data_IF_811074842130
#
_entry.id   IF_811074842130
#
_cell.length_a   1.000
_cell.length_b   1.000
_cell.length_c   1.000
_cell.angle_alpha   90.00
_cell.angle_beta   90.00
_cell.angle_gamma   90.00
#
_symmetry.space_group_name_H-M   'P 1'
#
loop_
_entity.id
_entity.type
_entity.pdbx_description
1 polymer ?
#
# COMPACT_ATOMS: atom_id res chain seq x y z
N UNK A 1 -32.64 -14.28 -18.50
CA UNK A 1 -32.33 -15.12 -17.30
C UNK A 1 -33.46 -14.74 -15.75
N UNK A 2 -34.57 -14.09 -16.69
CA UNK A 2 -35.79 -13.55 -15.02
C UNK A 2 -36.41 -14.79 -14.30
N UNK A 3 -36.08 -15.77 -14.44
CA UNK A 3 -36.54 -16.92 -13.64
C UNK A 3 -36.91 -17.84 -13.23
N UNK A 4 -34.99 -18.14 -13.12
CA UNK A 4 -34.88 -18.59 -12.11
C UNK A 4 -33.71 -18.35 -11.22
N UNK A 5 -33.56 -17.41 -10.12
CA UNK A 5 -32.25 -16.84 -9.45
C UNK A 5 -31.32 -17.68 -8.62
N UNK A 6 -32.30 -19.16 -8.31
CA UNK A 6 -31.53 -19.69 -7.25
C UNK A 6 -30.24 -20.26 -8.35
N UNK A 7 -30.59 -20.82 -9.66
CA UNK A 7 -30.19 -21.87 -10.81
C UNK A 7 -28.66 -21.69 -11.02
N UNK A 8 -28.33 -20.11 -10.86
CA UNK A 8 -26.61 -19.98 -10.47
C UNK A 8 -25.93 -20.64 -9.59
N UNK A 9 -26.71 -20.49 -8.26
CA UNK A 9 -26.12 -21.20 -7.21
C UNK A 9 -26.24 -22.66 -7.41
N UNK A 10 -27.14 -23.38 -7.46
CA UNK A 10 -27.15 -25.03 -7.67
C UNK A 10 -26.49 -25.28 -8.38
N UNK A 11 -25.75 -24.57 -9.73
CA UNK A 11 -24.76 -25.42 -10.71
C UNK A 11 -23.76 -24.70 -9.54
N UNK A 12 -23.37 -23.63 -9.06
CA UNK A 12 -21.99 -23.59 -8.06
C UNK A 12 -22.10 -24.54 -6.66
N UNK A 13 -23.24 -25.11 -6.82
CA UNK A 13 -23.41 -26.07 -5.70
C UNK A 13 -22.66 -27.38 -5.69
N UNK A 14 -23.83 -27.87 -7.18
CA UNK A 14 -22.90 -29.12 -8.09
C UNK A 14 -21.34 -28.66 -8.49
N UNK A 15 -20.97 -28.04 -9.09
CA UNK A 15 -19.26 -27.79 -9.39
C UNK A 15 -18.70 -28.41 -8.14
N UNK A 16 -18.75 -27.78 -7.33
CA UNK A 16 -18.22 -27.65 -5.60
C UNK A 16 -18.71 -29.18 -4.83
N UNK A 17 -19.80 -29.99 -5.54
CA UNK A 17 -19.68 -31.19 -4.78
C UNK A 17 -18.38 -31.74 -4.24
N UNK A 18 -17.49 -32.08 -5.08
CA UNK A 18 -16.10 -32.54 -4.57
C UNK A 18 -15.19 -31.37 -4.65
N UNK A 19 -14.37 -31.40 -4.04
CA UNK A 19 -12.51 -30.14 -3.80
C UNK A 19 -12.38 -30.37 -5.28
N UNK A 20 -12.43 -28.91 -5.88
CA UNK A 20 -12.11 -28.32 -6.83
C UNK A 20 -11.05 -27.20 -6.70
N UNK A 21 -10.22 -27.24 -6.27
CA UNK A 21 -9.14 -26.43 -6.50
C UNK A 21 -8.72 -25.10 -7.31
N UNK A 22 -8.85 -26.09 -8.84
CA UNK A 22 -8.65 -25.10 -9.68
C UNK A 22 -9.43 -24.50 -10.65
N UNK A 23 -10.97 -24.74 -9.58
CA UNK A 23 -12.46 -23.78 -10.13
C UNK A 23 -12.24 -23.06 -9.41
N UNK A 24 -11.59 -22.58 -8.52
CA UNK A 24 -12.00 -21.20 -7.32
C UNK A 24 -11.87 -19.73 -8.03
N UNK A 25 -10.46 -19.96 -9.21
CA UNK A 25 -10.26 -18.62 -9.22
C UNK A 25 -11.51 -18.22 -10.78
N UNK A 26 -12.15 -19.22 -11.07
CA UNK A 26 -13.38 -19.10 -11.94
C UNK A 26 -14.59 -18.43 -11.03
N UNK A 27 -14.80 -18.35 -9.67
CA UNK A 27 -15.90 -18.21 -8.69
C UNK A 27 -15.55 -17.16 -8.12
N UNK A 28 -14.81 -16.12 -8.73
CA UNK A 28 -14.48 -15.14 -7.85
C UNK A 28 -15.73 -13.94 -8.02
N UNK A 29 -15.57 -14.00 -9.75
CA UNK A 29 -16.58 -12.85 -10.13
C UNK A 29 -18.26 -13.20 -9.15
N UNK A 30 -18.39 -14.01 -9.24
CA UNK A 30 -19.62 -14.67 -8.67
C UNK A 30 -19.53 -14.08 -7.36
N UNK A 31 -18.49 -14.48 -6.50
CA UNK A 31 -18.58 -14.07 -4.85
C UNK A 31 -18.25 -12.19 -5.46
N UNK A 32 -17.66 -11.92 -5.79
CA UNK A 32 -18.05 -9.98 -5.99
C UNK A 32 -18.68 -9.79 -6.24
N UNK A 33 -20.19 -9.96 -7.41
CA UNK A 33 -21.17 -9.70 -7.34
C UNK A 33 -22.13 -9.98 -5.99
N UNK A 34 -21.71 -11.17 -5.38
CA UNK A 34 -22.78 -11.23 -4.13
C UNK A 34 -22.64 -11.21 -2.70
N UNK A 35 -21.14 -10.84 -2.63
CA UNK A 35 -20.44 -10.69 -1.32
C UNK A 35 -21.29 -9.48 -0.31
N UNK A 36 -21.86 -8.52 -1.23
CA UNK A 36 -22.74 -7.20 -0.27
C UNK A 36 -23.94 -8.13 0.15
N UNK A 37 -24.43 -8.43 -1.01
CA UNK A 37 -26.19 -9.04 -0.43
C UNK A 37 -26.42 -10.40 0.00
N UNK A 38 -25.73 -11.17 -0.85
CA UNK A 38 -26.36 -12.48 -0.31
C UNK A 38 -24.79 -13.31 0.78
N UNK A 39 -24.36 -12.38 1.46
CA UNK A 39 -23.27 -13.29 1.87
C UNK A 39 -23.20 -14.18 2.68
N UNK A 40 -24.82 -14.63 3.07
CA UNK A 40 -25.12 -15.92 3.71
C UNK A 40 -24.67 -17.22 2.58
N UNK A 41 -24.49 -16.91 1.48
CA UNK A 41 -24.61 -17.60 0.36
C UNK A 41 -23.08 -17.82 -0.18
N UNK A 42 -22.08 -16.95 0.22
CA UNK A 42 -20.76 -16.67 -0.38
C UNK A 42 -20.26 -17.44 0.93
N UNK A 43 -20.03 -17.01 2.50
CA UNK A 43 -19.24 -17.49 3.38
C UNK A 43 -19.05 -18.73 3.36
N UNK A 44 -20.21 -20.24 3.03
CA UNK A 44 -19.96 -21.77 3.31
C UNK A 44 -18.58 -21.78 1.93
N UNK A 45 -18.83 -21.00 0.86
CA UNK A 45 -18.18 -21.46 -0.17
C UNK A 45 -16.70 -20.46 0.48
N UNK A 46 -16.07 -19.04 0.54
CA UNK A 46 -14.88 -18.39 0.88
C UNK A 46 -14.45 -19.67 2.38
N UNK A 47 -14.84 -20.01 3.16
CA UNK A 47 -14.62 -20.59 4.00
C UNK A 47 -13.77 -22.40 3.21
N UNK A 48 -14.96 -22.75 2.52
CA UNK A 48 -14.06 -24.03 1.81
C UNK A 48 -12.98 -23.55 0.96
N UNK A 49 -12.91 -22.58 0.25
CA UNK A 49 -11.87 -21.71 -0.34
C UNK A 49 -10.57 -21.90 0.65
N UNK A 50 -10.48 -21.38 1.93
CA UNK A 50 -9.77 -21.12 2.90
C UNK A 50 -8.75 -22.35 3.01
N UNK A 51 -9.74 -23.73 3.09
CA UNK A 51 -9.43 -24.77 3.67
C UNK A 51 -9.13 -25.58 2.22
N UNK A 52 -9.01 -25.60 1.28
CA UNK A 52 -9.02 -26.26 0.19
C UNK A 52 -8.54 -25.29 -1.06
N UNK A 53 -8.14 -24.67 -1.35
CA UNK A 53 -8.15 -24.11 -2.14
C UNK A 53 -6.50 -22.45 -2.08
N UNK A 54 -6.07 -22.89 -0.94
CA UNK A 54 -5.27 -21.33 -0.72
C UNK A 54 -4.46 -20.78 -1.74
N UNK A 55 -3.68 -22.54 -1.78
CA UNK A 55 -2.82 -22.62 -2.61
C UNK A 55 -2.61 -22.21 -4.47
N UNK A 56 -3.79 -22.48 -4.93
CA UNK A 56 -4.16 -21.63 -6.42
C UNK A 56 -4.89 -20.47 -6.29
N UNK A 57 -5.89 -20.31 -5.06
CA UNK A 57 -6.67 -19.08 -5.27
C UNK A 57 -6.46 -18.36 -3.75
N UNK A 58 -5.52 -18.37 -3.36
CA UNK A 58 -5.80 -17.40 -2.35
C UNK A 58 -5.81 -16.45 -2.36
N UNK A 59 -4.63 -15.66 -3.30
CA UNK A 59 -5.48 -14.42 -3.98
C UNK A 59 -7.01 -14.00 -4.33
N UNK A 60 -7.81 -14.74 -4.59
CA UNK A 60 -9.06 -14.51 -4.86
C UNK A 60 -9.84 -14.46 -3.53
N UNK A 61 -9.29 -15.79 -2.60
CA UNK A 61 -10.12 -15.59 -1.02
C UNK A 61 -9.58 -14.20 -0.67
N UNK A 62 -8.30 -13.76 -0.58
CA UNK A 62 -8.18 -12.32 0.17
C UNK A 62 -8.94 -11.40 -0.36
N UNK A 63 -9.15 -11.48 -1.69
CA UNK A 63 -10.15 -10.14 -2.25
C UNK A 63 -11.56 -10.13 -1.74
N UNK A 64 -12.47 -11.17 -1.69
CA UNK A 64 -13.51 -11.43 -1.56
C UNK A 64 -13.27 -11.64 0.30
N UNK A 65 -12.96 -12.05 0.59
CA UNK A 65 -12.71 -11.38 2.34
C UNK A 65 -12.30 -9.99 2.83
N UNK A 66 -11.64 -9.53 1.98
CA UNK A 66 -11.24 -8.18 2.54
C UNK A 66 -12.73 -7.15 2.07
N UNK A 67 -13.30 -7.56 0.96
CA UNK A 67 -14.26 -7.02 0.42
C UNK A 67 -15.48 -7.60 1.62
N UNK A 68 -15.62 -8.50 2.04
CA UNK A 68 -16.85 -8.89 2.89
C UNK A 68 -16.22 -8.11 4.61
N UNK A 69 -15.24 -7.80 4.75
CA UNK A 69 -14.52 -7.27 5.96
C UNK A 69 -15.29 -5.58 5.49
N UNK A 70 -14.92 -4.93 4.66
CA UNK A 70 -14.63 -3.58 4.16
C UNK A 70 -17.06 -3.72 4.10
N UNK A 71 -17.85 -4.42 4.12
CA UNK A 71 -19.03 -4.76 4.09
C UNK A 71 -19.62 -4.91 5.62
N UNK A 72 -19.24 -5.31 6.51
CA UNK A 72 -19.27 -5.13 7.67
C UNK A 72 -19.48 -7.23 7.96
N UNK A 73 -19.27 -8.00 7.13
CA UNK A 73 -20.20 -9.18 6.88
C UNK A 73 -18.56 -9.98 7.86
N UNK A 74 -17.39 -9.81 8.00
CA UNK A 74 -16.12 -10.15 8.30
C UNK A 74 -15.27 -9.62 9.19
N UNK A 75 -15.51 -9.24 10.65
CA UNK A 75 -13.85 -8.80 11.32
C UNK A 75 -12.66 -8.74 10.94
N UNK A 76 -12.55 -7.36 10.57
CA UNK A 76 -10.81 -6.94 10.59
C UNK A 76 -10.18 -7.78 11.25
N UNK A 77 -10.16 -7.82 11.99
CA UNK A 77 -9.04 -8.53 13.07
C UNK A 77 -9.51 -10.36 12.45
N UNK A 78 -10.24 -10.76 12.33
CA UNK A 78 -10.88 -12.19 11.84
C UNK A 78 -10.19 -12.17 10.52
N UNK A 79 -9.99 -11.15 9.70
CA UNK A 79 -9.44 -11.56 8.45
C UNK A 79 -8.24 -11.72 8.69
N UNK A 80 -7.84 -11.36 9.07
CA UNK A 80 -5.95 -10.82 9.13
C UNK A 80 -5.30 -12.09 9.75
N UNK A 81 -6.30 -12.89 11.22
CA UNK A 81 -6.18 -14.46 11.74
C UNK A 81 -6.39 -14.97 10.97
N UNK A 82 -6.77 -14.97 9.77
CA UNK A 82 -6.81 -15.80 8.39
C UNK A 82 -5.92 -15.69 7.65
N UNK A 83 -5.37 -14.89 7.36
CA UNK A 83 -4.51 -13.96 6.59
C UNK A 83 -3.22 -14.90 7.27
N UNK A 84 -2.61 -14.79 8.16
CA UNK A 84 -1.65 -14.89 9.35
C UNK A 84 -1.69 -16.67 9.20
N UNK A 85 -2.51 -17.07 9.29
CA UNK A 85 -2.48 -18.73 8.93
C UNK A 85 -3.01 -19.75 7.78
N UNK A 86 -2.71 -19.02 6.53
CA UNK A 86 -3.01 -19.27 5.83
C UNK A 86 -1.92 -19.19 4.15
N UNK A 87 -0.96 -19.07 4.39
CA UNK A 87 0.41 -19.07 3.75
C UNK A 87 0.21 -17.49 2.94
N UNK A 88 1.20 -17.13 2.14
CA UNK A 88 1.04 -15.38 1.44
C UNK A 88 0.41 -15.36 0.54
N UNK A 89 -0.83 -15.82 -0.05
CA UNK A 89 -1.33 -15.85 -1.26
C UNK A 89 -2.42 -15.02 -1.16
N UNK A 90 -3.21 -15.09 0.05
CA UNK A 90 -4.52 -14.13 0.60
C UNK A 90 -3.62 -12.43 0.71
N UNK A 91 -2.63 -12.03 1.38
CA UNK A 91 -1.81 -10.90 1.19
C UNK A 91 -2.47 -10.34 0.16
N UNK A 92 -1.79 -10.52 -1.09
CA UNK A 92 -1.80 -9.95 -1.98
C UNK A 92 -3.29 -9.22 -2.57
N UNK A 93 -4.42 -10.18 -2.52
CA UNK A 93 -5.82 -10.05 -2.54
C UNK A 93 -6.69 -9.24 -1.76
N UNK A 94 -5.73 -8.76 -0.64
CA UNK A 94 -6.15 -7.74 0.66
C UNK A 94 -5.52 -6.34 0.46
N UNK A 95 -4.24 -6.36 0.30
CA UNK A 95 -3.63 -5.09 -0.39
C UNK A 95 -4.29 -4.26 -1.75
N UNK A 96 -4.62 -5.50 -2.68
CA UNK A 96 -5.61 -4.94 -3.72
C UNK A 96 -6.99 -4.20 -3.21
N UNK A 97 -7.55 -4.98 -2.08
CA UNK A 97 -8.64 -4.28 -2.16
C UNK A 97 -8.58 -2.96 -1.28
N UNK A 98 -7.85 -3.41 -0.29
CA UNK A 98 -7.18 -1.78 0.75
C UNK A 98 -6.86 -0.71 -0.11
N UNK A 99 -5.73 -1.08 -0.75
CA UNK A 99 -5.69 0.13 -1.80
C UNK A 99 -6.65 0.29 -3.11
N UNK A 100 -7.48 -0.48 -3.38
CA UNK A 100 -8.55 0.16 -4.28
C UNK A 100 -9.55 0.68 -4.07
N UNK A 101 -9.62 0.71 -2.35
CA UNK A 101 -10.73 1.27 -2.14
C UNK A 101 -10.52 2.42 -0.52
N UNK A 102 -9.16 2.96 -0.76
CA UNK A 102 -9.06 3.95 -0.11
C UNK A 102 -9.71 5.43 0.13
N UNK A 103 -9.61 5.44 -1.66
CA UNK A 103 -10.54 7.19 -1.64
C UNK A 103 -11.84 6.98 -1.06
N UNK A 104 -12.14 5.91 -1.12
CA UNK A 104 -13.64 5.49 -1.12
C UNK A 104 -13.59 6.11 0.42
N UNK A 105 -14.28 6.88 1.35
CA UNK A 105 -14.31 8.12 2.60
C UNK A 105 -15.02 7.02 3.25
N UNK A 106 -16.10 5.75 3.50
CA UNK A 106 -16.09 4.97 4.27
C UNK A 106 -15.49 4.03 4.55
N UNK A 107 -14.43 3.48 3.68
CA UNK A 107 -13.47 2.32 4.38
C UNK A 107 -12.16 3.02 4.25
N UNK A 108 -11.55 4.43 4.10
CA UNK A 108 -10.55 5.16 4.21
C UNK A 108 -9.46 4.78 5.54
N UNK A 109 -10.22 4.89 6.89
CA UNK A 109 -9.63 4.37 7.93
C UNK A 109 -9.33 2.80 7.95
N UNK A 110 -10.11 2.04 7.50
CA UNK A 110 -10.17 0.47 7.55
C UNK A 110 -9.16 -0.17 6.41
N UNK A 111 -9.59 0.95 5.73
CA UNK A 111 -8.26 0.67 4.33
C UNK A 111 -6.50 0.96 4.72
N UNK A 112 -6.70 2.23 5.04
CA UNK A 112 -5.39 2.22 5.70
C UNK A 112 -5.05 1.75 6.91
N UNK A 113 -5.05 1.06 8.07
CA UNK A 113 -5.04 0.32 8.77
C UNK A 113 -4.64 -1.04 8.42
N UNK A 114 -5.46 -1.09 7.75
CA UNK A 114 -5.32 -2.80 6.97
C UNK A 114 -3.88 -2.69 6.14
N UNK A 115 -3.47 -1.67 5.62
CA UNK A 115 -2.46 -1.74 4.54
C UNK A 115 -0.78 -1.83 5.17
N UNK A 116 -0.95 -0.45 6.99
CA UNK A 116 -0.09 -0.76 7.53
C UNK A 116 0.02 -2.28 8.18
N UNK A 117 -0.86 -2.54 8.49
CA UNK A 117 -1.06 -4.39 9.15
C UNK A 117 -0.40 -5.40 7.75
N UNK A 118 -0.44 -4.64 6.54
CA UNK A 118 -0.21 -5.68 5.93
C UNK A 118 1.61 -5.33 5.88
N UNK A 119 2.18 -4.42 5.81
CA UNK A 119 3.28 -4.12 6.03
C UNK A 119 4.05 -4.87 7.14
N UNK A 120 3.48 -4.77 8.10
CA UNK A 120 4.07 -4.82 9.62
C UNK A 120 4.26 -6.66 9.61
N UNK A 121 3.45 -7.51 8.57
CA UNK A 121 3.73 -8.91 8.13
C UNK A 121 5.43 -9.37 8.08
N UNK A 122 5.62 -10.52 8.84
CA UNK A 122 7.39 -10.73 8.93
C UNK A 122 7.36 -11.72 7.59
N UNK A 123 6.41 -12.37 6.82
CA UNK A 123 6.59 -13.03 5.66
C UNK A 123 6.13 -12.16 4.22
N UNK A 124 6.11 -10.57 4.34
CA UNK A 124 6.03 -9.84 3.52
C UNK A 124 6.62 -9.72 1.85
N UNK A 125 6.09 -10.08 1.00
CA UNK A 125 6.91 -10.54 -0.44
C UNK A 125 7.07 -8.67 -1.11
N UNK A 126 7.43 -9.36 -2.00
CA UNK A 126 8.03 -7.79 -3.21
C UNK A 126 6.37 -7.74 -3.59
N UNK A 127 6.24 -8.51 -3.98
CA UNK A 127 4.33 -8.39 -4.52
C UNK A 127 3.73 -7.43 -4.60
N UNK A 128 3.67 -7.81 -2.79
CA UNK A 128 2.54 -7.25 -2.01
C UNK A 128 2.91 -5.74 -1.76
N UNK A 129 4.46 -5.88 -1.39
CA UNK A 129 4.54 -4.24 -0.75
C UNK A 129 4.44 -3.38 -2.36
N UNK A 130 5.00 -3.87 -3.85
CA UNK A 130 5.24 -3.01 -4.87
C UNK A 130 3.18 -3.01 -4.97
N UNK A 131 2.29 -3.87 -4.43
CA UNK A 131 1.02 -3.19 -4.77
C UNK A 131 0.63 -2.28 -3.62
N UNK A 132 1.20 -2.16 -2.55
CA UNK A 132 1.14 -0.65 -1.80
C UNK A 132 1.78 0.36 -2.27
N UNK A 133 2.90 0.11 -3.07
CA UNK A 133 3.31 1.26 -3.30
C UNK A 133 2.50 1.90 -4.64
N UNK A 134 1.52 1.55 -5.25
CA UNK A 134 0.45 1.93 -6.09
C UNK A 134 -0.08 2.84 -5.76
N UNK A 135 -0.02 2.81 -4.40
CA UNK A 135 -1.43 3.29 -3.41
C UNK A 135 -0.51 5.28 -3.34
N UNK A 136 0.35 5.03 -3.24
CA UNK A 136 1.21 6.41 -3.70
C UNK A 136 0.95 7.60 -5.12
N UNK A 137 0.67 6.31 -5.86
CA UNK A 137 0.58 6.69 -7.34
C UNK A 137 -0.12 7.45 -7.63
N UNK A 138 -1.44 7.02 -7.26
CA UNK A 138 -2.89 7.52 -7.52
C UNK A 138 -2.97 8.88 -6.93
N UNK A 139 -3.55 9.80 -7.75
CA UNK A 139 -3.68 11.11 -7.03
C UNK A 139 -4.75 11.28 -6.39
N UNK A 140 -6.16 10.82 -6.00
CA UNK A 140 -6.59 10.39 -5.30
C UNK A 140 -6.62 10.35 -4.15
N UNK A 141 -5.58 9.30 -3.89
CA UNK A 141 -4.91 8.76 -2.66
C UNK A 141 -4.16 9.00 -1.99
N UNK A 142 -3.64 10.90 -2.59
CA UNK A 142 -1.96 11.29 -1.80
C UNK A 142 -2.59 12.09 -0.82
N UNK A 143 -3.64 12.76 -0.39
CA UNK A 143 -4.57 13.68 0.68
C UNK A 143 -4.71 12.69 1.75
N UNK A 144 -4.88 11.44 1.50
CA UNK A 144 -5.65 10.48 2.17
C UNK A 144 -4.43 8.87 3.04
N UNK A 145 -3.32 8.98 2.23
CA UNK A 145 -2.26 8.77 2.74
C UNK A 145 -1.42 9.60 4.01
N UNK A 146 -1.45 8.85 5.27
CA UNK A 146 -1.27 9.75 6.67
C UNK A 146 0.27 9.35 6.67
N UNK A 147 1.14 9.86 7.34
CA UNK A 147 2.19 9.54 7.84
C UNK A 147 2.95 7.94 8.41
N UNK A 148 1.99 7.51 9.04
CA UNK A 148 1.93 5.92 9.38
C UNK A 148 2.39 4.94 8.50
N UNK A 149 1.20 5.34 7.55
CA UNK A 149 1.36 4.13 6.37
C UNK A 149 2.63 4.44 5.66
N UNK A 150 3.49 5.63 5.34
CA UNK A 150 4.52 6.46 4.93
C UNK A 150 5.68 5.69 5.24
N UNK A 151 5.43 5.74 6.68
CA UNK A 151 6.37 5.30 7.88
C UNK A 151 6.99 3.49 7.39
N UNK A 152 5.50 3.04 8.13
CA UNK A 152 5.50 1.40 7.78
C UNK A 152 5.81 0.94 6.56
N UNK A 153 5.43 1.62 5.43
CA UNK A 153 6.20 1.34 4.07
C UNK A 153 7.63 1.04 3.81
N UNK A 154 8.31 2.25 4.72
CA UNK A 154 9.52 2.57 4.69
C UNK A 154 10.47 1.83 5.42
N UNK A 155 9.53 0.92 6.38
CA UNK A 155 10.32 0.64 7.35
C UNK A 155 10.16 -1.38 6.65
N UNK A 156 9.48 -1.84 5.84
CA UNK A 156 9.06 -2.66 5.43
C UNK A 156 10.31 -2.88 4.07
N UNK A 157 10.62 -1.39 4.04
CA UNK A 157 11.86 -1.48 2.27
C UNK A 157 13.14 -2.44 2.67
N UNK A 158 13.04 -2.94 3.74
CA UNK A 158 14.42 -3.73 4.68
C UNK A 158 14.36 -5.22 4.22
N UNK A 159 12.57 -5.55 3.49
CA UNK A 159 12.22 -7.14 3.64
C UNK A 159 12.25 -7.02 2.09
N UNK A 160 12.50 -6.17 1.29
CA UNK A 160 12.69 -6.47 0.07
C UNK A 160 13.73 -7.07 -0.82
N UNK A 161 13.71 -7.98 -1.81
CA UNK A 161 15.18 -8.70 -2.41
C UNK A 161 15.05 -8.43 -3.54
N UNK A 162 14.60 -7.50 -4.37
CA UNK A 162 14.74 -6.91 -5.70
C UNK A 162 15.25 -5.37 -5.78
N UNK A 163 15.20 -4.90 -6.91
CA UNK A 163 15.29 -3.71 -7.29
C UNK A 163 14.20 -2.78 -6.36
N UNK A 164 14.52 -1.79 -5.56
CA UNK A 164 13.44 -0.98 -4.46
C UNK A 164 12.77 0.18 -5.78
N UNK A 165 11.35 -0.35 -6.16
CA UNK A 165 10.75 1.28 -6.71
C UNK A 165 10.18 1.60 -5.68
N UNK A 166 10.62 2.99 -5.24
CA UNK A 166 9.70 4.00 -4.11
C UNK A 166 9.89 5.02 -5.27
N UNK A 167 9.30 4.86 -6.44
CA UNK A 167 9.30 5.76 -7.45
C UNK A 167 8.01 6.46 -6.76
N UNK A 168 6.62 6.03 -6.94
CA UNK A 168 5.71 6.44 -7.03
C UNK A 168 5.47 6.90 -5.24
N UNK A 169 6.06 6.48 -3.87
CA UNK A 169 6.69 7.12 -2.75
C UNK A 169 7.51 8.55 -2.92
N UNK A 170 8.38 8.92 -3.67
CA UNK A 170 9.33 10.10 -4.03
C UNK A 170 7.57 11.31 -4.24
N UNK A 171 6.94 10.31 -5.59
CA UNK A 171 5.89 11.52 -5.92
C UNK A 171 4.67 11.86 -5.25
N UNK A 172 4.52 11.02 -4.19
CA UNK A 172 3.78 11.51 -2.73
C UNK A 172 4.45 12.45 -1.59
N UNK A 173 5.37 12.17 -1.83
CA UNK A 173 5.98 12.89 -0.42
C UNK A 173 6.23 14.56 -1.67
N UNK A 174 7.03 14.34 -2.46
CA UNK A 174 6.91 15.83 -3.55
C UNK A 174 5.50 16.41 -2.85
N UNK A 175 4.06 15.30 -3.13
CA UNK A 175 2.84 16.14 -2.58
C UNK A 175 2.66 16.90 -1.35
N UNK A 176 2.96 16.03 -0.42
CA UNK A 176 3.09 16.09 0.80
C UNK A 176 3.77 16.89 1.42
N UNK A 177 4.98 17.35 0.65
CA UNK A 177 6.06 18.38 1.51
C UNK A 177 5.12 19.61 0.85
N UNK A 178 4.34 20.11 -0.28
CA UNK A 178 3.66 20.49 -0.39
C UNK A 178 2.71 21.61 0.64
N UNK A 179 2.15 20.19 0.85
CA UNK A 179 0.92 20.51 1.71
C UNK A 179 1.28 20.40 3.35
N UNK A 180 1.97 19.76 3.44
CA UNK A 180 2.82 19.97 5.04
C UNK A 180 3.92 19.73 4.94
N UNK A 181 4.90 20.37 5.01
CA UNK A 181 6.42 20.34 4.86
C UNK A 181 6.89 19.34 6.20
N UNK A 182 6.60 20.18 7.30
CA UNK A 182 6.95 18.76 8.34
C UNK A 182 6.90 17.73 8.32
N UNK A 183 5.92 16.94 8.01
CA UNK A 183 5.50 15.73 8.28
C UNK A 183 6.05 15.54 7.30
N UNK A 184 6.33 15.64 5.73
CA UNK A 184 7.28 15.52 4.73
C UNK A 184 8.30 15.77 5.07
N UNK A 185 9.23 16.10 6.00
CA UNK A 185 10.32 16.38 6.89
C UNK A 185 10.92 15.11 7.59
N UNK A 186 9.74 14.51 8.49
CA UNK A 186 9.76 13.62 9.54
C UNK A 186 9.93 12.42 8.73
N UNK A 187 9.25 12.13 7.61
CA UNK A 187 9.57 10.99 6.67
C UNK A 187 10.54 11.17 5.48
N UNK A 188 10.76 12.27 5.30
CA UNK A 188 12.27 11.62 4.57
C UNK A 188 13.56 11.94 5.04
N UNK A 189 13.42 12.66 6.30
CA UNK A 189 14.49 11.74 7.24
C UNK A 189 14.51 10.43 7.22
N UNK A 190 13.95 9.49 7.70
CA UNK A 190 13.23 8.40 7.76
C UNK A 190 13.72 7.93 6.97
N UNK A 191 13.58 8.12 5.27
CA UNK A 191 14.15 7.85 3.59
C UNK A 191 15.74 7.79 3.85
N UNK A 192 15.83 9.05 3.80
CA UNK A 192 17.57 9.04 4.05
C UNK A 192 18.37 8.06 4.49
N UNK A 193 17.77 7.60 5.99
CA UNK A 193 18.59 7.05 7.05
C UNK A 193 18.25 5.32 6.20
N UNK A 194 17.23 5.02 6.02
CA UNK A 194 17.28 3.81 5.33
C UNK A 194 17.96 3.42 4.21
N UNK A 195 17.99 4.59 3.13
CA UNK A 195 18.61 4.55 1.66
C UNK A 195 20.07 4.60 1.98
N UNK A 196 20.65 5.59 3.64
CA UNK A 196 22.15 5.17 3.04
C UNK A 196 22.63 3.92 3.73
N UNK A 197 21.72 3.60 4.83
CA UNK A 197 22.18 2.16 5.87
C UNK A 197 22.37 0.97 4.91
N UNK A 198 21.17 0.71 3.78
CA UNK A 198 20.65 -0.25 3.15
C UNK A 198 21.06 -0.29 1.62
N UNK A 199 21.01 0.78 1.11
CA UNK A 199 20.87 0.97 -0.50
C UNK A 199 21.95 1.93 -0.86
N UNK A 200 23.68 1.26 -0.62
CA UNK A 200 24.59 1.98 -1.38
C UNK A 200 24.64 1.62 -2.54
N UNK A 201 23.85 1.32 -3.10
CA UNK A 201 24.36 0.87 -4.77
C UNK A 201 23.23 0.59 -5.73
N UNK A 202 22.00 1.19 -5.25
CA UNK A 202 20.89 1.74 -6.33
C UNK A 202 21.08 2.96 -6.67
N UNK A 203 20.54 3.15 -8.20
CA UNK A 203 20.36 4.22 -8.52
C UNK A 203 18.68 4.84 -8.47
N UNK A 204 19.03 5.57 -7.50
CA UNK A 204 17.67 6.52 -6.92
C UNK A 204 16.75 6.79 -8.46
N UNK A 205 15.53 6.62 -8.78
CA UNK A 205 15.14 6.71 -10.07
C UNK A 205 15.23 7.98 -10.35
N UNK A 206 13.90 8.87 -10.73
CA UNK A 206 13.80 10.39 -10.71
C UNK A 206 13.67 11.05 -9.49
N UNK A 207 14.56 11.32 -9.50
CA UNK A 207 14.75 12.50 -8.39
C UNK A 207 14.35 13.90 -8.16
N UNK A 208 13.27 14.43 -8.91
CA UNK A 208 12.72 15.40 -9.28
C UNK A 208 11.85 15.66 -8.57
N UNK A 209 10.77 14.78 -8.20
CA UNK A 209 10.02 14.94 -6.76
C UNK A 209 10.52 14.95 -5.26
N UNK A 210 11.65 14.66 -5.13
CA UNK A 210 12.74 14.68 -3.95
C UNK A 210 13.56 16.10 -3.40
N UNK A 211 13.42 16.49 -5.21
CA UNK A 211 14.27 18.06 -5.13
C UNK A 211 12.97 18.85 -4.77
N UNK A 212 11.91 18.25 -5.71
CA UNK A 212 10.88 19.74 -5.05
C UNK A 212 10.28 19.74 -3.70
N UNK A 213 10.05 18.58 -3.01
CA UNK A 213 9.98 17.99 -1.48
C UNK A 213 11.07 18.85 -0.50
N UNK A 214 12.39 18.77 -1.02
CA UNK A 214 13.31 19.52 -0.30
C UNK A 214 13.56 21.20 -0.18
N UNK A 215 13.13 21.66 -1.31
CA UNK A 215 12.39 22.86 -1.75
C UNK A 215 11.46 23.15 -0.80
N UNK A 216 10.25 22.74 -1.09
CA UNK A 216 9.33 23.64 -0.03
C UNK A 216 9.52 22.99 1.23
N UNK A 217 10.16 22.23 2.23
CA UNK A 217 10.76 22.36 3.34
C UNK A 217 11.82 23.14 3.57
N UNK A 218 12.75 23.83 2.67
CA UNK A 218 13.42 24.87 2.68
C UNK A 218 12.42 26.07 2.69
N UNK A 219 11.62 26.19 1.43
CA UNK A 219 11.01 27.73 1.95
C UNK A 219 10.04 27.72 3.46
N UNK A 220 9.44 26.61 3.53
CA UNK A 220 9.44 26.44 5.17
C UNK A 220 9.98 27.05 6.50
N UNK A 221 11.25 26.43 6.15
CA UNK A 221 12.32 26.86 7.17
C UNK A 221 12.65 28.27 7.21
N UNK A 222 13.04 28.92 6.31
CA UNK A 222 12.58 30.39 5.65
C UNK A 222 11.68 31.38 6.11
N UNK A 223 10.54 30.83 5.91
CA UNK A 223 9.45 31.85 6.00
C UNK A 223 9.38 31.54 7.12
N UNK A 224 9.16 30.73 8.34
CA UNK A 224 9.03 30.70 9.78
C UNK A 224 10.32 30.92 10.65
N UNK A 225 11.33 31.43 10.21
CA UNK A 225 12.61 31.59 10.63
C UNK A 225 13.17 30.68 11.72
N UNK A 226 12.76 29.56 11.56
CA UNK A 226 12.28 28.85 13.11
C UNK A 226 13.90 27.76 12.89
N UNK A 227 14.71 28.24 13.64
CA UNK A 227 16.43 27.29 13.74
C UNK A 227 16.41 25.85 13.89
N UNK A 228 15.81 25.30 14.57
CA UNK A 228 15.91 23.89 14.20
C UNK A 228 15.15 23.27 13.31
N UNK A 229 14.42 23.93 12.41
CA UNK A 229 13.77 23.51 11.14
C UNK A 229 14.79 23.85 10.09
N UNK A 230 14.97 24.94 10.61
CA UNK A 230 16.44 25.04 9.18
C UNK A 230 17.42 24.34 9.13
N UNK A 231 18.07 24.02 10.50
CA UNK A 231 18.99 22.95 10.80
C UNK A 231 18.81 21.63 10.27
N UNK A 232 17.49 21.22 10.55
CA UNK A 232 17.17 20.02 10.03
C UNK A 232 16.76 19.48 8.35
N UNK A 233 16.10 20.84 7.84
CA UNK A 233 16.27 21.00 6.37
C UNK A 233 17.51 20.90 5.66
N UNK A 234 18.58 21.63 6.02
CA UNK A 234 19.99 21.31 5.70
C UNK A 234 20.37 19.98 5.64
N UNK A 235 20.34 19.45 7.02
CA UNK A 235 20.65 17.80 7.00
C UNK A 235 20.50 17.18 6.22
N UNK A 236 18.91 16.89 5.79
CA UNK A 236 18.15 16.30 4.89
C UNK A 236 19.02 16.83 3.43
N UNK A 237 19.21 17.97 3.22
CA UNK A 237 19.98 18.53 1.78
C UNK A 237 20.92 17.65 1.69
N UNK A 238 21.95 17.72 2.92
CA UNK A 238 23.22 16.84 3.06
C UNK A 238 23.31 15.69 2.61
N UNK A 239 22.10 15.13 3.52
CA UNK A 239 21.66 13.48 3.24
C UNK A 239 21.33 13.57 1.79
N UNK A 240 20.48 13.81 1.27
CA UNK A 240 20.29 13.88 -0.42
C UNK A 240 21.36 13.74 -1.40
N UNK A 241 22.88 15.18 -0.83
CA UNK A 241 24.13 15.15 -1.49
C UNK A 241 24.75 13.81 -1.55
N UNK A 242 25.03 13.52 -0.27
CA UNK A 242 25.59 11.86 -0.47
C UNK A 242 25.16 11.12 -0.95
N UNK A 243 23.58 10.80 -0.92
CA UNK A 243 22.56 9.61 -1.81
C UNK A 243 23.36 9.56 -3.19
N UNK A 244 23.76 11.07 -3.98
CA UNK A 244 23.47 11.89 -5.04
C UNK A 244 22.41 11.54 -5.71
N UNK A 245 21.41 12.52 -5.12
CA UNK A 245 20.25 13.18 -5.82
C UNK A 245 20.23 13.17 -7.03
N UNK A 246 20.43 13.27 -8.01
CA UNK A 246 20.92 14.48 -9.30
C UNK A 246 19.51 15.79 -9.96
N UNK A 247 20.04 17.03 -9.46
CA UNK A 247 19.56 18.05 -9.42
C UNK A 247 19.86 18.77 -8.28
N UNK A 248 20.36 18.52 -7.23
CA UNK A 248 20.65 19.25 -6.12
C UNK A 248 21.54 20.31 -6.35
N UNK A 249 23.12 19.90 -7.14
CA UNK A 249 23.71 20.96 -7.11
C UNK A 249 23.26 21.89 -8.21
N UNK A 250 22.44 21.79 -9.14
CA UNK A 250 21.70 22.78 -9.92
C UNK A 250 20.60 23.94 -9.06
N UNK A 251 19.61 23.44 -8.10
CA UNK A 251 18.80 23.73 -6.78
C UNK A 251 20.21 24.93 -6.20
N UNK A 252 21.06 24.39 -5.79
CA UNK A 252 22.04 25.07 -4.83
C UNK A 252 22.67 26.77 -5.65
N UNK A 253 23.14 25.92 -7.12
CA UNK A 253 23.70 27.14 -7.51
C UNK A 253 22.79 28.18 -7.84
N UNK A 254 21.31 27.49 -8.30
CA UNK A 254 20.43 28.66 -8.58
C UNK A 254 19.92 29.78 -6.91
N UNK A 255 20.11 29.16 -5.98
CA UNK A 255 19.45 29.76 -4.39
C UNK A 255 21.18 30.96 -4.29
N UNK A 256 22.10 30.41 -4.62
CA UNK A 256 22.96 30.96 -4.59
C UNK A 256 23.40 32.23 -5.62
N UNK A 257 22.11 32.65 -6.43
CA UNK A 257 21.92 33.83 -6.81
C UNK A 257 21.51 35.04 -6.70
N UNK A 258 20.56 35.32 -5.92
CA UNK A 258 19.73 35.61 -5.30
C UNK A 258 20.63 36.55 -3.89
#
# INVERSE_FOLDING_TARGET
MYKQPDLGWQLLADVFQEAQPRLWKYAEKCFYYQYQDNFDKVEPYLNRLLNEGMEEAGNTWGRIATLASLAGHVNQQELFDHLTKNNNNGWLGAAQVFGANLDLREHTTECHSGLVRILDYENLSDKIAKEIEKCFSEKDNRGLIKPELALAFLDAISAFTGRYHVYHFFYWLGYEAYRNPLSALDVAEVLTEKLTKEMKHHSMGNPKPLIAALNEILREADETDNSELIQRAIRLQDSFLELNVHGIEELLASAGQN
#
